data_IF_755758661708
#
_entry.id   IF_755758661708
#
_cell.length_a   1.000
_cell.length_b   1.000
_cell.length_c   1.000
_cell.angle_alpha   90.00
_cell.angle_beta   90.00
_cell.angle_gamma   90.00
#
_symmetry.space_group_name_H-M   'P 1'
#
loop_
_entity.id
_entity.type
_entity.pdbx_description
1 polymer ?
#
# COMPACT_ATOMS: atom_id res chain seq x y z
N UNK A 1 14.20 -6.67 -0.19
CA UNK A 1 12.48 -6.68 -0.32
C UNK A 1 11.60 -7.77 -0.46
N UNK A 2 11.08 -8.15 0.55
CA UNK A 2 9.64 -8.80 0.06
C UNK A 2 8.31 -8.29 -0.70
N UNK A 3 9.03 -8.03 -1.55
CA UNK A 3 7.77 -7.69 -2.76
C UNK A 3 6.52 -8.66 -2.65
N UNK A 4 5.15 -8.28 -2.78
CA UNK A 4 4.00 -9.04 -2.97
C UNK A 4 3.84 -9.62 -4.37
N UNK A 5 3.49 -10.65 -4.47
CA UNK A 5 3.87 -12.08 -5.40
C UNK A 5 2.12 -11.81 -6.03
N UNK A 6 2.31 -10.69 -6.84
CA UNK A 6 0.62 -10.13 -7.69
C UNK A 6 0.79 -10.95 -8.64
N UNK A 7 -0.24 -11.64 -9.14
CA UNK A 7 -0.53 -12.40 -10.10
C UNK A 7 -0.87 -11.31 -11.00
N UNK A 8 -2.07 -10.78 -10.83
CA UNK A 8 -3.44 -9.76 -11.42
C UNK A 8 -3.96 -8.71 -10.85
N UNK A 9 -3.99 -7.70 -10.70
CA UNK A 9 -4.20 -6.42 -9.83
C UNK A 9 -4.95 -5.49 -10.70
N UNK A 10 -6.29 -4.93 -10.64
CA UNK A 10 -6.86 -3.61 -10.71
C UNK A 10 -6.28 -2.44 -10.32
N UNK A 11 -5.86 -1.56 -11.00
CA UNK A 11 -5.31 -0.26 -10.50
C UNK A 11 -6.80 0.67 -10.24
N UNK A 12 -7.00 1.08 -9.06
CA UNK A 12 -8.15 1.85 -8.48
C UNK A 12 -7.90 3.22 -8.39
N UNK A 13 -6.53 3.28 -8.18
CA UNK A 13 -6.22 5.10 -8.35
C UNK A 13 -4.90 5.34 -8.44
N UNK A 14 -4.70 6.53 -9.14
CA UNK A 14 -3.16 7.02 -9.40
C UNK A 14 -2.59 8.20 -8.79
N UNK A 15 -1.41 8.59 -8.71
CA UNK A 15 -1.38 9.47 -8.19
C UNK A 15 0.13 9.83 -8.79
N UNK A 16 0.43 11.00 -8.51
CA UNK A 16 2.13 11.50 -8.76
C UNK A 16 1.84 12.40 -7.46
N UNK A 17 3.39 12.08 -7.05
CA UNK A 17 4.13 12.68 -5.24
C UNK A 17 5.49 12.57 -5.96
N UNK A 18 6.22 14.18 -6.38
CA UNK A 18 7.58 14.25 -6.57
C UNK A 18 7.56 13.71 -7.89
N UNK A 19 8.60 13.16 -7.58
CA UNK A 19 9.67 12.52 -9.16
C UNK A 19 9.02 10.98 -8.93
N UNK A 20 8.18 10.51 -8.26
CA UNK A 20 7.24 9.39 -8.21
C UNK A 20 5.85 8.83 -8.10
N UNK A 21 5.62 7.89 -8.80
CA UNK A 21 4.03 7.21 -9.25
C UNK A 21 3.56 6.47 -8.14
N UNK A 22 2.80 6.69 -7.18
CA UNK A 22 1.94 5.82 -6.68
C UNK A 22 0.62 4.99 -7.26
N UNK A 23 0.64 4.24 -7.56
CA UNK A 23 -0.32 3.24 -7.41
C UNK A 23 -1.35 2.55 -6.96
N UNK A 24 -2.37 2.71 -6.67
CA UNK A 24 -3.52 1.53 -5.29
C UNK A 24 -4.39 0.68 -6.61
N UNK A 25 -4.07 -0.40 -5.49
CA UNK A 25 -4.32 -1.44 -6.28
C UNK A 25 -5.38 -2.13 -5.85
N UNK A 26 -6.42 -2.86 -6.65
CA UNK A 26 -7.56 -3.41 -5.79
C UNK A 26 -8.31 -4.77 -7.36
N UNK A 27 -8.62 -5.84 -6.40
CA UNK A 27 -9.27 -6.77 -6.62
C UNK A 27 -7.69 -7.93 -7.63
N UNK A 28 -6.90 -7.87 -6.45
CA UNK A 28 -5.67 -8.40 -6.39
C UNK A 28 -5.74 -9.91 -6.38
N UNK A 29 -4.89 -11.10 -7.56
CA UNK A 29 -4.72 -11.92 -7.17
C UNK A 29 -3.04 -12.06 -6.97
N UNK A 30 -3.37 -13.08 -5.97
CA UNK A 30 -1.59 -13.28 -5.49
C UNK A 30 -1.17 -14.72 -4.96
N UNK A 31 -0.27 -15.11 -5.21
CA UNK A 31 0.17 -16.71 -4.55
C UNK A 31 0.49 -16.29 -3.40
N UNK A 32 0.46 -15.01 -2.65
CA UNK A 32 0.84 -15.22 -1.20
C UNK A 32 -0.14 -15.84 -0.18
N UNK A 33 -0.06 -16.52 0.78
CA UNK A 33 -0.43 -17.00 2.06
C UNK A 33 -1.87 -16.51 2.45
N UNK A 34 -1.80 -15.16 2.69
CA UNK A 34 -2.48 -13.89 2.90
C UNK A 34 -3.09 -13.24 2.14
N UNK A 35 -4.39 -12.61 1.73
CA UNK A 35 -5.31 -12.26 0.75
C UNK A 35 -4.92 -10.63 0.78
N UNK A 36 -4.74 -10.17 -0.45
CA UNK A 36 -4.65 -8.80 -0.50
C UNK A 36 -5.81 -7.98 -0.54
N UNK A 37 -6.29 -7.09 -0.12
CA UNK A 37 -7.26 -6.41 -0.01
C UNK A 37 -7.12 -4.93 -0.88
N UNK A 38 -5.76 -4.38 -0.44
CA UNK A 38 -5.49 -2.91 -1.55
C UNK A 38 -3.94 -3.26 -1.35
N UNK A 39 -3.21 -2.82 -2.11
CA UNK A 39 -1.95 -2.01 -2.08
C UNK A 39 -1.47 -1.46 -3.20
N UNK A 40 -1.10 -0.21 -2.14
CA UNK A 40 -0.28 1.12 -3.05
C UNK A 40 1.25 0.30 -3.24
N UNK A 41 1.73 0.75 -4.59
CA UNK A 41 2.56 0.89 -4.55
C UNK A 41 3.37 1.76 -5.37
N UNK A 42 4.64 1.90 -5.12
CA UNK A 42 5.58 3.58 -5.21
C UNK A 42 6.43 3.20 -6.08
N UNK A 43 6.79 3.79 -7.44
CA UNK A 43 7.20 3.52 -8.10
C UNK A 43 8.21 4.93 -8.86
N UNK A 44 9.75 5.10 -8.61
CA UNK A 44 10.23 6.45 -8.98
C UNK A 44 10.11 6.39 -10.47
N UNK A 45 10.23 7.53 -11.09
CA UNK A 45 9.70 7.75 -12.31
C UNK A 45 10.82 7.40 -12.88
N UNK A 46 10.59 6.98 -14.38
CA UNK A 46 11.64 5.98 -15.07
C UNK A 46 11.49 4.80 -14.71
N UNK A 47 11.67 4.43 -13.63
CA UNK A 47 11.90 2.93 -13.27
C UNK A 47 10.82 2.12 -13.30
N UNK A 48 11.00 0.63 -13.53
CA UNK A 48 10.14 -0.55 -13.70
C UNK A 48 9.54 -1.09 -12.54
N UNK A 49 10.01 -1.04 -11.75
CA UNK A 49 9.94 -2.09 -10.25
C UNK A 49 9.68 -0.79 -9.03
N UNK A 50 8.14 -1.12 -8.65
CA UNK A 50 8.05 -0.47 -7.21
C UNK A 50 9.42 -0.35 -6.22
N UNK A 51 9.37 0.59 -5.42
CA UNK A 51 10.36 0.87 -4.01
C UNK A 51 10.35 0.64 -2.72
N UNK A 52 8.49 0.55 -2.62
CA UNK A 52 7.83 0.87 -1.24
C UNK A 52 6.39 0.04 -1.77
N UNK A 53 6.05 -0.52 -1.11
CA UNK A 53 4.61 -1.16 -0.93
C UNK A 53 4.00 -0.65 0.55
N UNK A 54 2.50 -0.46 0.26
CA UNK A 54 2.05 -0.53 1.71
C UNK A 54 0.69 -1.32 1.22
N UNK A 55 0.18 -2.30 2.04
CA UNK A 55 -0.49 -3.39 1.59
C UNK A 55 -1.61 -3.07 2.83
N UNK A 56 -2.69 -3.47 2.48
CA UNK A 56 -4.08 -3.69 3.41
C UNK A 56 -4.22 -5.34 2.72
N UNK A 57 -4.21 -6.31 4.07
CA UNK A 57 -4.17 -7.35 4.17
C UNK A 57 -5.27 -7.71 5.56
N UNK A 58 -5.74 -9.04 5.60
CA UNK A 58 -6.94 -9.34 6.01
C UNK A 58 -5.99 -9.62 7.94
N UNK A 59 -6.16 -9.25 8.21
CA UNK A 59 -5.63 -9.64 10.46
C UNK A 59 -5.49 -10.72 10.58
N UNK A 60 -4.39 -10.79 11.69
CA UNK A 60 -4.20 -12.00 11.74
C UNK A 60 -4.99 -12.55 12.75
N UNK A 61 -5.24 -13.60 13.37
CA UNK A 61 -6.29 -13.98 14.63
C UNK A 61 -6.29 -13.48 15.42
N UNK A 62 -4.49 -13.48 16.08
CA UNK A 62 -4.25 -12.97 17.52
C UNK A 62 -4.67 -11.16 17.44
N UNK A 63 -4.83 -10.65 16.19
CA UNK A 63 -5.08 -9.32 16.13
C UNK A 63 -6.67 -8.82 15.63
N UNK A 64 -7.30 -9.86 15.42
CA UNK A 64 -8.81 -9.76 14.88
C UNK A 64 -9.87 -8.75 15.93
N UNK A 65 -9.52 -8.87 16.85
CA UNK A 65 -9.75 -7.81 18.09
C UNK A 65 -10.05 -6.43 17.77
N UNK A 66 -8.90 -5.98 17.09
CA UNK A 66 -8.97 -4.85 16.94
C UNK A 66 -8.91 -4.05 15.34
N UNK A 67 -9.59 -5.44 14.89
CA UNK A 67 -10.17 -4.89 13.52
C UNK A 67 -10.29 -6.21 12.55
N UNK A 68 -10.87 -6.22 11.37
CA UNK A 68 -10.70 -7.10 10.18
C UNK A 68 -9.23 -6.64 9.05
N UNK A 69 -8.61 -6.07 9.18
CA UNK A 69 -7.59 -5.93 8.25
C UNK A 69 -6.18 -5.18 8.84
N UNK A 70 -5.09 -5.02 8.37
CA UNK A 70 -3.66 -5.00 9.31
C UNK A 70 -2.99 -4.46 8.22
N UNK A 71 -2.90 -3.16 8.37
CA UNK A 71 -1.90 -2.33 7.58
C UNK A 71 -0.61 -2.48 7.64
N UNK A 72 0.25 -2.85 6.85
CA UNK A 72 2.23 -3.15 6.54
C UNK A 72 2.38 -2.55 5.51
N UNK A 73 3.57 -1.88 5.65
CA UNK A 73 4.77 -1.01 5.13
C UNK A 73 6.05 -2.19 4.79
N UNK A 74 6.42 -2.13 2.66
CA UNK A 74 7.58 -2.96 2.78
C UNK A 74 8.22 -2.36 1.54
N UNK A 75 9.68 -2.26 2.36
CA UNK A 75 10.52 -1.84 1.26
C UNK A 75 11.70 -2.45 1.08
N UNK A 76 13.13 -1.83 1.01
CA UNK A 76 14.48 -2.74 0.80
C UNK A 76 14.37 -3.07 2.40
N UNK A 77 14.53 -1.85 3.33
CA UNK A 77 14.67 -1.73 4.37
C UNK A 77 13.95 -1.87 5.69
N UNK A 78 12.83 -1.68 5.46
CA UNK A 78 11.37 -1.88 6.04
C UNK A 78 10.52 -2.76 6.06
N UNK A 79 9.91 -3.69 6.65
CA UNK A 79 8.85 -4.55 6.71
C UNK A 79 8.33 -4.62 8.05
N UNK A 80 7.42 -3.75 8.43
CA UNK A 80 6.49 -3.53 9.54
C UNK A 80 5.11 -3.53 9.49
N UNK A 81 4.46 -3.86 10.56
CA UNK A 81 2.87 -3.83 10.56
C UNK A 81 2.47 -2.69 11.27
N UNK A 82 1.96 -1.83 10.98
CA UNK A 82 1.47 -0.24 11.05
C UNK A 82 0.51 -0.09 12.19
N UNK A 83 -0.38 -0.78 11.80
CA UNK A 83 -1.95 -0.40 12.43
C UNK A 83 -2.83 -1.69 12.09
N UNK A 84 -3.80 -2.02 13.02
CA UNK A 84 -5.09 -3.12 12.28
C UNK A 84 -6.56 -1.92 12.60
N UNK A 85 -7.20 -2.04 11.67
CA UNK A 85 -8.79 -1.14 11.54
C UNK A 85 -9.32 -2.03 10.37
N UNK A 86 -10.98 -1.83 10.80
CA UNK A 86 -11.85 -2.16 9.64
C UNK A 86 -10.93 -0.95 8.48
N UNK A 87 -10.61 0.26 9.08
CA UNK A 87 -10.66 1.58 7.26
C UNK A 87 -10.17 0.79 6.33
N UNK A 88 -8.65 0.04 7.18
CA UNK A 88 -7.90 -0.47 5.52
C UNK A 88 -8.73 -1.40 4.83
N UNK A 89 -9.82 -1.81 5.37
CA UNK A 89 -11.22 -2.37 3.81
C UNK A 89 -11.47 -1.70 3.06
N UNK A 90 -11.73 -0.47 3.15
CA UNK A 90 -12.51 0.64 2.45
C UNK A 90 -11.21 1.02 1.16
N UNK A 91 -11.91 1.83 0.41
CA UNK A 91 -10.52 2.37 -0.72
C UNK A 91 -10.19 3.61 -0.51
N UNK A 92 -11.21 4.54 0.17
CA UNK A 92 -10.95 5.77 0.86
C UNK A 92 -9.95 6.25 1.73
N UNK A 93 -10.32 5.14 3.13
CA UNK A 93 -9.62 4.94 4.14
C UNK A 93 -8.04 4.19 3.86
N UNK A 94 -8.18 3.36 3.53
CA UNK A 94 -6.77 2.77 3.16
C UNK A 94 -5.77 4.06 1.90
N UNK A 95 -6.45 4.62 1.23
CA UNK A 95 -5.88 5.57 -0.11
C UNK A 95 -5.32 6.30 0.68
N UNK A 96 -5.56 7.05 2.08
CA UNK A 96 -5.64 8.21 2.40
C UNK A 96 -4.44 7.53 3.80
N UNK A 97 -4.81 6.94 4.29
CA UNK A 97 -3.13 6.31 5.21
C UNK A 97 -2.21 5.86 4.43
N UNK A 98 -2.35 4.43 3.43
CA UNK A 98 -1.12 4.31 2.48
C UNK A 98 -0.47 5.95 2.03
N UNK A 99 -1.30 6.87 1.32
CA UNK A 99 0.01 7.77 0.94
C UNK A 99 0.24 8.78 2.51
N UNK A 100 0.00 8.63 3.29
CA UNK A 100 0.52 9.39 4.60
C UNK A 100 1.54 8.50 5.10
N UNK A 101 1.47 7.03 5.50
CA UNK A 101 2.66 6.14 5.41
C UNK A 101 3.85 6.75 4.08
N UNK A 102 3.46 6.56 2.72
CA UNK A 102 3.84 6.54 2.22
C UNK A 102 4.96 7.89 1.76
N UNK A 103 4.19 8.77 2.35
CA UNK A 103 5.01 10.02 2.11
C UNK A 103 6.29 10.42 3.44
N UNK A 104 5.72 9.74 4.67
CA UNK A 104 6.49 9.75 5.82
C UNK A 104 7.81 8.56 5.98
N UNK A 105 7.55 7.95 4.95
CA UNK A 105 8.77 6.87 5.02
C UNK A 105 9.34 7.18 3.86
N UNK A 106 9.28 7.83 3.38
CA UNK A 106 10.13 8.53 1.93
C UNK A 106 10.42 9.75 1.93
N UNK A 107 10.15 10.74 3.16
CA UNK A 107 10.42 12.02 4.01
C UNK A 107 9.94 12.59 2.83
N UNK A 108 9.08 12.43 2.10
CA UNK A 108 7.77 13.63 1.40
C UNK A 108 6.64 14.16 1.43
N UNK A 109 7.25 14.64 2.89
CA UNK A 109 6.10 15.21 3.88
C UNK A 109 5.46 16.72 3.44
N UNK A 110 6.51 17.22 2.61
CA UNK A 110 6.53 18.30 1.91
C UNK A 110 5.94 18.37 0.37
N UNK A 111 5.59 17.14 -0.36
CA UNK A 111 5.08 16.58 -1.51
C UNK A 111 3.50 16.61 -1.45
N UNK A 112 2.58 17.29 -2.28
CA UNK A 112 1.57 17.04 -2.17
C UNK A 112 1.14 15.52 -3.05
N UNK A 113 0.26 14.68 -2.43
CA UNK A 113 -0.06 13.94 -3.88
C UNK A 113 -1.05 14.51 -4.55
N UNK A 114 -0.83 14.37 -6.11
CA UNK A 114 -1.49 15.26 -7.01
C UNK A 114 -2.77 13.37 -7.60
N UNK A 115 -3.76 13.21 -7.55
CA UNK A 115 -4.26 12.13 -7.91
C UNK A 115 -4.95 12.59 -9.32
N UNK A 116 -4.19 11.37 -10.55
CA UNK A 116 -4.04 11.29 -12.05
C UNK A 116 -5.20 10.87 -12.32
N UNK A 117 -6.08 11.32 -13.47
CA UNK A 117 -6.97 10.89 -13.94
C UNK A 117 -7.34 9.65 -14.60
#
# INVERSE_FOLDING_TARGET
MQAPNISTAIPQRRFQLGDYSAVVLGNIESNDPMPYRFILALVPEGAKKPVLYVISQKARRADAASGSHQLRIVSENLDESISVSDLWGDLDGFTTEAMLVTRKAMGLMDEQPYQMM
#
